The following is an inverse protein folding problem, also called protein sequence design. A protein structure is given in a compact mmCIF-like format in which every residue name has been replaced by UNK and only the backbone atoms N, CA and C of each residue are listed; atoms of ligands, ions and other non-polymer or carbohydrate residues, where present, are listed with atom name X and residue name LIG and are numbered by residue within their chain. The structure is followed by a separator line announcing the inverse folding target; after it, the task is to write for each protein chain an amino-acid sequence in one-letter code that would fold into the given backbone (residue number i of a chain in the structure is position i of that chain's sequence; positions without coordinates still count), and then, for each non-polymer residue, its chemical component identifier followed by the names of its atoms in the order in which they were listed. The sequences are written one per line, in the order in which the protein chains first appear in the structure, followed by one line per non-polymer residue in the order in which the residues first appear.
data_IF_767881488654
#
_entry.id   IF_767881488654
#
_cell.length_a   1.000
_cell.length_b   1.000
_cell.length_c   1.000
_cell.angle_alpha   90.00
_cell.angle_beta   90.00
_cell.angle_gamma   90.00
#
_symmetry.space_group_name_H-M   'P 1'
#
loop_
_entity.id
_entity.type
_entity.pdbx_description
1 polymer ?
#
# COMPACT_ATOMS: atom_id res chain seq x y z
N UNK A 1 6.71 13.08 -15.98
CA UNK A 1 7.37 12.00 -17.10
C UNK A 1 7.68 12.54 -18.23
N UNK A 2 8.88 12.67 -18.67
CA UNK A 2 8.75 13.50 -19.64
C UNK A 2 9.06 12.75 -20.39
N UNK A 3 9.03 12.91 -22.36
CA UNK A 3 9.10 11.98 -23.65
C UNK A 3 10.67 11.93 -23.96
N UNK A 4 11.77 11.95 -22.53
CA UNK A 4 13.22 11.74 -23.40
C UNK A 4 13.82 10.40 -22.65
N UNK A 5 13.01 9.68 -21.69
CA UNK A 5 14.22 8.12 -21.72
C UNK A 5 14.09 7.01 -22.45
N UNK A 6 13.42 7.06 -23.10
CA UNK A 6 13.48 5.43 -24.20
C UNK A 6 14.65 5.79 -25.36
N UNK A 7 15.68 5.82 -24.80
CA UNK A 7 17.04 5.99 -25.39
C UNK A 7 18.09 4.67 -25.15
N UNK A 8 17.48 3.69 -24.87
CA UNK A 8 18.56 2.26 -25.11
C UNK A 8 18.21 1.68 -26.22
N UNK A 9 18.46 2.33 -27.18
CA UNK A 9 18.38 1.82 -28.99
C UNK A 9 19.48 0.78 -29.59
N UNK A 10 20.27 0.16 -28.88
CA UNK A 10 21.56 -0.53 -29.42
C UNK A 10 21.53 -1.83 -29.30
N UNK A 11 20.78 -2.56 -29.48
CA UNK A 11 21.05 -4.10 -29.30
C UNK A 11 19.61 -4.40 -30.30
N UNK A 12 18.27 -3.74 -30.78
CA UNK A 12 17.21 -4.46 -31.23
C UNK A 12 17.35 -4.72 -32.61
N UNK A 13 16.76 -6.38 -32.00
CA UNK A 13 17.28 -7.02 -33.57
C UNK A 13 16.46 -6.76 -35.10
N UNK A 14 17.01 -7.01 -35.87
CA UNK A 14 16.89 -6.52 -37.32
C UNK A 14 15.37 -6.70 -38.04
N UNK A 15 14.79 -8.28 -37.08
CA UNK A 15 13.25 -8.46 -36.97
C UNK A 15 12.65 -7.56 -36.50
N UNK A 16 12.71 -7.01 -35.48
CA UNK A 16 11.98 -6.40 -34.55
C UNK A 16 11.73 -4.67 -35.16
N UNK A 17 12.81 -4.34 -35.94
CA UNK A 17 12.66 -3.17 -36.40
C UNK A 17 12.02 -2.88 -37.80
N UNK A 18 11.70 -4.56 -38.26
CA UNK A 18 11.19 -4.78 -39.63
C UNK A 18 9.59 -4.55 -38.95
N UNK A 19 9.10 -5.27 -38.16
CA UNK A 19 8.13 -5.20 -37.29
C UNK A 19 7.08 -3.76 -36.77
N UNK A 20 7.93 -3.09 -36.37
CA UNK A 20 8.08 -1.78 -36.24
C UNK A 20 7.53 -0.75 -36.97
N UNK A 21 8.65 -0.68 -38.70
CA UNK A 21 8.29 0.07 -39.66
C UNK A 21 7.12 -0.78 -39.93
N UNK A 22 6.84 -1.71 -40.42
CA UNK A 22 5.52 -2.24 -40.80
C UNK A 22 4.06 -1.71 -39.59
N UNK A 23 3.90 -1.37 -38.43
CA UNK A 23 3.23 -1.26 -37.31
C UNK A 23 3.26 0.18 -38.05
N UNK A 24 4.28 1.20 -38.03
CA UNK A 24 4.22 2.50 -38.38
C UNK A 24 3.25 2.98 -39.46
N UNK A 25 3.78 2.56 -40.54
CA UNK A 25 3.66 2.46 -41.90
C UNK A 25 1.88 1.95 -42.35
N UNK A 26 1.40 0.38 -41.48
CA UNK A 26 0.11 0.37 -41.38
C UNK A 26 -0.60 1.40 -40.88
N UNK A 27 -0.76 1.80 -39.41
CA UNK A 27 -1.04 2.85 -38.85
C UNK A 27 -1.02 4.10 -40.05
N UNK A 28 -0.10 4.80 -40.45
CA UNK A 28 -0.13 5.67 -40.94
C UNK A 28 -1.21 5.39 -42.10
N UNK A 29 -1.45 4.76 -42.93
CA UNK A 29 -2.98 4.40 -44.11
C UNK A 29 -3.78 3.88 -43.39
N UNK A 30 -4.25 3.79 -42.12
CA UNK A 30 -5.30 3.36 -41.58
C UNK A 30 -6.56 5.12 -40.90
N UNK A 31 -5.52 5.83 -41.38
CA UNK A 31 -5.85 7.23 -40.46
C UNK A 31 -7.33 7.61 -41.02
N UNK A 32 -8.23 7.67 -39.65
CA UNK A 32 -9.40 8.33 -39.92
C UNK A 32 -9.23 9.58 -37.99
N UNK A 33 -7.77 10.06 -37.96
CA UNK A 33 -8.02 10.47 -36.67
C UNK A 33 -6.35 10.44 -36.52
N UNK A 34 -6.51 11.33 -34.78
CA UNK A 34 -4.79 11.59 -34.26
C UNK A 34 -4.23 10.11 -33.49
N UNK A 35 -5.03 9.28 -33.68
CA UNK A 35 -4.94 7.94 -32.76
C UNK A 35 -5.13 6.83 -34.11
N UNK A 36 -5.16 5.31 -33.19
CA UNK A 36 -3.94 5.66 -32.51
C UNK A 36 -2.11 5.52 -33.63
N UNK A 37 -1.37 6.09 -33.01
CA UNK A 37 -0.01 5.82 -33.20
C UNK A 37 1.06 5.26 -32.94
N UNK A 38 1.97 4.55 -33.44
CA UNK A 38 3.14 4.19 -33.12
C UNK A 38 4.25 4.58 -31.95
N UNK A 39 4.38 4.92 -31.23
CA UNK A 39 5.07 5.31 -29.94
C UNK A 39 6.28 4.89 -30.07
N UNK A 40 7.07 3.79 -30.06
CA UNK A 40 8.17 3.15 -30.08
C UNK A 40 7.87 1.48 -29.65
N UNK A 41 9.31 1.07 -29.70
CA UNK A 41 9.40 -0.48 -29.07
C UNK A 41 10.27 -0.53 -27.83
N UNK A 42 9.93 -1.08 -27.03
CA UNK A 42 11.43 -1.77 -26.08
C UNK A 42 11.44 -3.28 -25.74
N UNK A 43 12.45 -3.17 -25.63
CA UNK A 43 12.88 -4.76 -25.27
C UNK A 43 12.40 -5.07 -23.68
N UNK A 44 11.71 -6.61 -23.57
CA UNK A 44 11.68 -6.32 -22.32
C UNK A 44 12.94 -7.07 -21.31
N UNK A 45 13.60 -6.84 -20.53
CA UNK A 45 14.73 -7.08 -19.95
C UNK A 45 14.13 -7.91 -18.51
N UNK A 46 13.05 -8.39 -18.75
CA UNK A 46 12.51 -9.60 -17.68
C UNK A 46 13.17 -10.97 -17.76
N UNK A 47 14.46 -11.24 -17.50
CA UNK A 47 14.90 -12.66 -17.57
C UNK A 47 14.74 -14.13 -18.66
N UNK A 48 16.58 -14.15 -19.03
CA UNK A 48 17.00 -15.24 -19.46
C UNK A 48 15.87 -16.42 -20.78
N UNK A 49 15.94 -15.46 -22.02
CA UNK A 49 15.84 -16.92 -22.91
C UNK A 49 14.73 -16.67 -23.99
N UNK A 50 14.16 -15.29 -23.83
CA UNK A 50 13.60 -15.04 -24.77
C UNK A 50 13.54 -13.22 -25.32
N UNK A 51 14.09 -13.29 -26.17
CA UNK A 51 14.31 -11.51 -26.87
C UNK A 51 12.61 -11.57 -27.36
N UNK A 52 12.22 -10.72 -25.98
CA UNK A 52 10.71 -10.30 -26.57
C UNK A 52 11.02 -8.38 -26.39
N UNK A 53 10.47 -7.97 -27.32
CA UNK A 53 9.76 -6.57 -27.85
C UNK A 53 8.83 -6.34 -27.63
N UNK A 54 8.49 -5.47 -26.65
CA UNK A 54 6.94 -4.92 -26.29
C UNK A 54 6.25 -3.62 -27.69
N UNK A 55 5.47 -3.32 -28.06
CA UNK A 55 5.13 -2.20 -28.59
C UNK A 55 4.64 -1.58 -28.04
N UNK A 56 5.13 0.11 -27.91
CA UNK A 56 4.23 0.65 -27.38
C UNK A 56 3.43 1.68 -28.21
N UNK A 57 2.28 1.95 -28.18
CA UNK A 57 1.30 2.45 -29.29
C UNK A 57 0.28 3.44 -28.19
N UNK A 58 0.21 4.68 -28.50
CA UNK A 58 -0.26 5.65 -27.99
C UNK A 58 -2.00 5.57 -28.93
N UNK A 59 -3.35 5.05 -28.23
CA UNK A 59 -4.06 5.12 -28.37
C UNK A 59 -5.21 5.81 -28.35
N UNK A 60 -4.99 6.89 -27.61
CA UNK A 60 -5.69 8.22 -27.17
C UNK A 60 -5.04 9.09 -26.56
N UNK A 61 -5.09 10.51 -26.26
CA UNK A 61 -4.37 11.24 -25.61
C UNK A 61 -4.30 11.00 -24.19
N UNK A 62 -2.47 11.05 -23.93
CA UNK A 62 -2.27 10.34 -22.85
C UNK A 62 -2.53 8.60 -22.20
N UNK A 63 -3.13 7.97 -23.23
CA UNK A 63 -3.38 6.55 -23.18
C UNK A 63 -2.74 5.86 -23.79
N UNK A 64 -1.85 4.71 -23.63
CA UNK A 64 -1.01 3.86 -24.31
C UNK A 64 -1.23 2.46 -24.08
N UNK A 65 -0.92 2.30 -24.75
CA UNK A 65 -0.98 0.43 -25.41
C UNK A 65 0.00 -0.11 -24.95
N UNK A 66 0.64 -0.87 -24.36
CA UNK A 66 1.38 -2.24 -24.49
C UNK A 66 1.26 -3.30 -25.04
N UNK A 67 1.57 -3.79 -26.22
CA UNK A 67 1.15 -4.78 -26.41
C UNK A 67 2.35 -5.83 -26.83
N UNK A 68 1.98 -6.36 -25.05
CA UNK A 68 3.08 -7.55 -24.94
C UNK A 68 3.02 -8.66 -25.94
N UNK A 69 3.64 -9.31 -26.87
CA UNK A 69 3.55 -10.61 -27.72
C UNK A 69 4.24 -11.99 -26.26
N UNK A 70 3.35 -11.83 -25.58
CA UNK A 70 3.24 -12.99 -24.90
C UNK A 70 3.27 -14.37 -25.98
N UNK A 71 3.78 -15.56 -25.40
CA UNK A 71 3.84 -16.84 -26.03
C UNK A 71 2.95 -17.65 -26.11
N UNK A 72 1.88 -17.34 -26.59
CA UNK A 72 1.31 -18.37 -26.83
C UNK A 72 0.50 -19.06 -28.01
N UNK A 73 1.72 -18.38 -28.73
CA UNK A 73 1.81 -18.98 -30.41
C UNK A 73 2.78 -18.90 -30.80
N UNK A 74 3.57 -20.42 -31.45
CA UNK A 74 4.54 -20.48 -32.34
C UNK A 74 4.78 -19.77 -33.61
N UNK A 75 4.44 -18.89 -33.61
CA UNK A 75 4.31 -17.99 -34.66
C UNK A 75 5.09 -17.01 -34.67
N UNK A 76 5.69 -16.57 -33.43
CA UNK A 76 6.78 -15.14 -33.79
C UNK A 76 7.91 -15.82 -33.53
N UNK A 77 8.01 -17.44 -33.88
CA UNK A 77 9.75 -17.94 -34.06
C UNK A 77 9.70 -18.06 -35.10
N UNK A 78 8.70 -18.03 -36.37
CA UNK A 78 9.22 -18.14 -37.80
C UNK A 78 9.25 -16.73 -38.69
N UNK A 79 10.72 -16.75 -38.84
CA UNK A 79 11.14 -15.71 -40.01
C UNK A 79 9.76 -15.59 -41.65
N UNK A 80 9.74 -14.41 -41.44
CA UNK A 80 8.66 -14.68 -42.51
C UNK A 80 7.44 -13.79 -41.84
N UNK A 81 7.40 -14.09 -40.91
CA UNK A 81 5.94 -13.37 -40.06
C UNK A 81 5.68 -12.40 -39.89
N UNK A 82 6.84 -11.23 -40.13
CA UNK A 82 6.51 -9.81 -39.54
C UNK A 82 5.37 -9.21 -39.85
N UNK A 83 4.76 -9.42 -41.10
CA UNK A 83 3.30 -8.69 -41.50
C UNK A 83 2.69 -9.13 -40.93
N UNK A 84 2.51 -10.18 -40.44
CA UNK A 84 1.23 -10.90 -39.76
C UNK A 84 0.84 -10.00 -38.10
N UNK A 85 2.43 -10.04 -37.47
CA UNK A 85 2.68 -9.79 -36.35
C UNK A 85 2.93 -8.06 -36.35
N UNK A 86 2.27 -7.41 -37.26
CA UNK A 86 2.80 -5.83 -37.53
C UNK A 86 0.65 -5.61 -37.91
N UNK A 87 0.12 -6.96 -38.88
CA UNK A 87 -1.59 -6.69 -38.96
C UNK A 87 -1.84 -7.12 -37.97
N UNK A 88 -1.86 -7.95 -36.99
CA UNK A 88 -2.42 -8.20 -35.45
C UNK A 88 -1.87 -7.15 -34.51
N UNK A 89 -0.83 -6.27 -34.20
CA UNK A 89 -0.81 -5.23 -33.99
C UNK A 89 -1.63 -4.24 -33.62
N UNK A 90 -1.56 -3.89 -35.07
CA UNK A 90 -2.47 -3.00 -35.67
C UNK A 90 -3.68 -3.16 -35.65
N UNK A 91 -4.19 -4.31 -35.56
CA UNK A 91 -5.78 -4.51 -35.45
C UNK A 91 -6.00 -4.26 -33.88
N UNK A 92 -5.41 -4.74 -33.21
CA UNK A 92 -5.33 -4.62 -31.56
C UNK A 92 -5.35 -3.30 -31.76
N UNK A 93 -4.39 -2.67 -32.04
CA UNK A 93 -4.08 -0.49 -32.08
C UNK A 93 -5.62 -0.39 -32.15
N UNK A 94 -6.53 -0.79 -33.64
CA UNK A 94 -7.43 0.13 -33.97
C UNK A 94 -8.21 -0.12 -32.70
N UNK A 95 -8.57 -1.62 -32.15
CA UNK A 95 -9.57 -2.17 -31.43
C UNK A 95 -9.35 -1.46 -29.90
N UNK A 96 -8.37 -0.92 -29.60
CA UNK A 96 -7.86 -0.20 -28.40
C UNK A 96 -8.39 1.19 -28.53
N UNK A 97 -7.68 1.81 -29.76
CA UNK A 97 -8.34 3.18 -30.03
C UNK A 97 -9.69 3.42 -29.64
N UNK A 98 -10.61 2.60 -30.23
CA UNK A 98 -12.07 2.48 -30.36
C UNK A 98 -12.12 2.41 -28.99
N UNK A 99 -11.85 1.89 -27.73
CA UNK A 99 -12.29 1.41 -26.61
C UNK A 99 -11.54 2.76 -26.04
N UNK A 100 -10.86 3.51 -26.23
CA UNK A 100 -10.14 4.01 -25.35
C UNK A 100 -11.29 5.71 -26.00
N UNK A 101 -11.55 5.38 -27.04
CA UNK A 101 -12.27 6.42 -27.37
C UNK A 101 -13.53 6.85 -26.53
N UNK A 102 -14.07 5.44 -26.77
CA UNK A 102 -15.53 5.30 -25.50
C UNK A 102 -15.33 5.05 -24.64
N UNK A 103 -14.01 4.87 -23.87
CA UNK A 103 -13.76 5.34 -22.37
C UNK A 103 -13.26 6.93 -21.68
N UNK A 104 -12.98 7.68 -22.87
CA UNK A 104 -12.44 8.97 -22.76
C UNK A 104 -13.20 9.71 -21.73
N UNK A 105 -14.81 9.64 -22.49
CA UNK A 105 -15.67 10.35 -21.68
C UNK A 105 -15.47 9.93 -20.11
N UNK A 106 -15.82 8.80 -20.06
CA UNK A 106 -15.62 7.98 -18.63
C UNK A 106 -14.48 8.56 -17.90
N UNK A 107 -13.26 8.71 -18.60
CA UNK A 107 -12.24 8.87 -17.99
C UNK A 107 -12.47 10.43 -17.20
N UNK A 108 -12.49 10.86 -17.85
CA UNK A 108 -12.85 12.82 -17.77
C UNK A 108 -13.97 12.70 -16.54
N UNK A 109 -14.48 12.41 -16.34
CA UNK A 109 -15.85 11.98 -15.41
C UNK A 109 -15.47 11.84 -14.34
N UNK A 110 -14.89 10.43 -14.14
CA UNK A 110 -14.31 9.88 -12.92
C UNK A 110 -12.88 10.87 -12.57
N UNK A 111 -11.86 11.64 -13.38
CA UNK A 111 -10.87 12.50 -12.75
C UNK A 111 -11.74 14.16 -12.59
N UNK A 112 -12.84 14.09 -13.34
CA UNK A 112 -13.66 15.38 -12.13
C UNK A 112 -14.36 14.80 -10.64
N UNK A 113 -15.06 14.13 -10.81
CA UNK A 113 -15.21 13.23 -9.23
C UNK A 113 -14.08 13.00 -8.53
N UNK A 114 -13.49 12.82 -9.26
CA UNK A 114 -11.62 12.50 -7.90
C UNK A 114 -11.10 14.05 -7.79
N UNK A 115 -11.54 15.08 -8.28
CA UNK A 115 -11.10 16.08 -8.05
C UNK A 115 -12.01 16.99 -7.24
N UNK A 116 -13.39 16.95 -7.19
CA UNK A 116 -14.33 17.09 -6.60
C UNK A 116 -14.29 16.53 -5.09
N UNK A 117 -14.37 14.82 -5.18
CA UNK A 117 -13.76 15.15 -3.70
C UNK A 117 -12.62 15.17 -2.79
N UNK A 118 -11.83 15.42 -3.30
CA UNK A 118 -10.48 15.68 -3.41
C UNK A 118 -10.58 17.40 -2.22
N UNK A 119 -10.79 18.17 -3.21
CA UNK A 119 -11.59 19.59 -2.53
C UNK A 119 -12.62 19.44 -1.70
N UNK A 120 -13.41 18.48 -1.48
CA UNK A 120 -14.03 18.73 -0.21
C UNK A 120 -13.43 18.02 0.86
N UNK A 121 -12.48 17.00 0.67
CA UNK A 121 -11.46 16.99 2.06
C UNK A 121 -11.03 17.94 2.21
N UNK A 122 -10.25 19.01 1.43
CA UNK A 122 -9.12 20.13 1.38
C UNK A 122 -10.42 21.22 2.34
N UNK A 123 -11.25 21.30 1.64
CA UNK A 123 -12.15 22.49 2.76
C UNK A 123 -12.81 21.87 4.08
N UNK A 124 -12.28 20.89 4.47
CA UNK A 124 -12.61 20.13 5.81
C UNK A 124 -11.29 20.48 6.80
N UNK A 125 -10.31 21.26 5.75
CA UNK A 125 -8.77 21.09 6.17
C UNK A 125 -8.70 19.90 6.46
N UNK A 126 -8.55 18.49 5.55
CA UNK A 126 -7.95 17.34 5.66
C UNK A 126 -6.35 17.70 4.43
N UNK A 127 -5.08 16.66 5.09
CA UNK A 127 -4.67 16.70 4.26
C UNK A 127 -4.47 15.25 3.65
N UNK A 128 -4.99 15.89 2.06
CA UNK A 128 -5.36 15.17 0.79
C UNK A 128 -4.92 16.12 -0.14
N UNK A 129 -4.79 15.18 -1.14
CA UNK A 129 -3.65 15.78 -2.67
C UNK A 129 -4.11 15.15 -3.78
N UNK A 130 -4.94 15.39 -5.05
CA UNK A 130 -4.60 14.15 -5.97
C UNK A 130 -3.57 14.18 -6.84
N UNK A 131 -3.00 12.97 -6.68
CA UNK A 131 -1.73 12.65 -7.55
C UNK A 131 -2.37 12.36 -8.62
N UNK A 132 -3.18 11.65 -9.31
CA UNK A 132 -3.00 10.94 -10.46
C UNK A 132 -4.38 9.84 -10.79
N UNK A 133 -5.02 9.82 -11.98
CA UNK A 133 -6.34 9.56 -12.01
C UNK A 133 -6.12 8.56 -13.30
N UNK A 134 -5.72 7.34 -13.59
CA UNK A 134 -5.05 6.52 -14.81
C UNK A 134 -6.10 5.08 -15.19
N UNK A 135 -6.05 4.90 -16.06
CA UNK A 135 -6.90 3.54 -15.85
C UNK A 135 -6.02 2.24 -15.84
N UNK A 136 -6.34 1.78 -14.92
CA UNK A 136 -6.21 0.21 -14.62
C UNK A 136 -5.44 -0.39 -15.59
N UNK A 137 -4.21 -1.59 -15.34
CA UNK A 137 -4.46 -2.47 -16.41
C UNK A 137 -5.21 -3.40 -17.01
N UNK A 138 -5.76 -2.98 -18.49
CA UNK A 138 -6.63 -3.24 -19.17
C UNK A 138 -6.50 -4.42 -19.54
N UNK A 139 -6.22 -5.92 -19.19
CA UNK A 139 -6.66 -7.20 -20.23
C UNK A 139 -7.15 -7.25 -21.49
N UNK A 140 -6.63 -8.03 -22.21
CA UNK A 140 -7.94 -8.43 -23.68
C UNK A 140 -9.10 -7.89 -23.25
N UNK A 141 -9.67 -6.76 -24.25
CA UNK A 141 -10.39 -5.83 -24.80
C UNK A 141 -12.02 -6.51 -24.48
N UNK A 142 -12.44 -6.95 -24.13
CA UNK A 142 -13.33 -7.59 -23.76
C UNK A 142 -14.74 -6.71 -23.59
N UNK A 143 -15.07 -5.49 -22.90
CA UNK A 143 -15.93 -4.52 -23.14
C UNK A 143 -15.68 -3.41 -22.36
N UNK A 144 -15.76 -1.99 -22.76
CA UNK A 144 -14.95 -0.81 -22.18
C UNK A 144 -16.02 -0.75 -20.98
N UNK A 145 -17.32 -1.14 -20.10
CA UNK A 145 -18.16 -1.34 -19.47
C UNK A 145 -16.84 -2.26 -18.03
N UNK A 146 -16.17 -2.92 -18.07
CA UNK A 146 -15.32 -3.47 -17.62
C UNK A 146 -13.99 -2.30 -17.20
N UNK A 147 -14.00 -1.31 -17.55
CA UNK A 147 -12.61 -0.90 -17.43
C UNK A 147 -12.88 -0.21 -15.66
N UNK A 148 -11.60 -0.41 -15.57
CA UNK A 148 -11.16 0.23 -13.85
C UNK A 148 -10.68 1.48 -13.62
N UNK A 149 -10.44 2.29 -12.69
CA UNK A 149 -10.04 3.50 -12.94
C UNK A 149 -9.06 3.21 -11.79
N UNK A 150 -7.71 3.69 -11.47
CA UNK A 150 -6.76 4.01 -10.32
C UNK A 150 -6.88 5.64 -9.96
N UNK A 151 -7.47 5.88 -8.96
CA UNK A 151 -7.30 7.12 -8.50
C UNK A 151 -6.31 7.03 -7.46
N UNK A 152 -5.14 7.82 -7.11
CA UNK A 152 -4.29 7.93 -6.79
C UNK A 152 -4.36 9.35 -5.40
N UNK A 153 -4.56 9.09 -4.45
CA UNK A 153 -4.21 10.74 -3.61
C UNK A 153 -3.10 10.41 -2.73
N UNK A 154 -2.72 11.31 -2.02
CA UNK A 154 -1.40 11.84 -1.52
C UNK A 154 -2.37 12.43 -0.02
N UNK A 155 -2.28 11.42 0.90
CA UNK A 155 -2.36 11.43 2.14
C UNK A 155 -1.93 11.10 3.30
N UNK A 156 -1.94 11.66 4.96
CA UNK A 156 -1.91 10.67 6.09
C UNK A 156 -1.64 9.09 6.06
N UNK A 157 -0.81 8.11 6.15
CA UNK A 157 -0.44 7.10 6.52
C UNK A 157 -0.73 6.89 8.27
N UNK A 158 -0.74 5.28 8.41
CA UNK A 158 -0.68 4.96 9.58
C UNK A 158 -0.10 5.55 10.50
N UNK A 159 1.42 5.67 10.12
CA UNK A 159 2.66 6.24 11.13
C UNK A 159 2.48 7.75 10.62
N UNK A 160 0.81 8.87 10.68
CA UNK A 160 0.93 10.17 10.34
C UNK A 160 1.98 10.73 9.30
N UNK A 161 2.48 10.38 8.26
CA UNK A 161 3.42 10.46 7.09
C UNK A 161 2.46 10.69 5.96
N UNK A 162 3.31 11.63 4.93
CA UNK A 162 2.39 11.81 3.68
C UNK A 162 2.83 10.48 3.07
N UNK A 163 2.03 9.88 2.26
CA UNK A 163 1.59 8.52 1.74
C UNK A 163 0.78 8.34 0.13
N UNK A 164 0.92 7.93 -0.80
CA UNK A 164 0.21 7.76 -2.00
C UNK A 164 -0.84 6.66 -1.56
N UNK A 165 -1.91 6.62 -1.90
CA UNK A 165 -3.06 6.02 -1.35
C UNK A 165 -4.10 5.39 -2.93
N UNK A 166 -3.84 4.31 -3.67
CA UNK A 166 -4.36 4.03 -4.52
C UNK A 166 -5.70 3.53 -4.63
N UNK A 167 -6.64 4.13 -5.44
CA UNK A 167 -8.28 3.47 -5.07
C UNK A 167 -8.73 2.96 -6.31
N UNK A 168 -8.89 1.47 -6.18
CA UNK A 168 -9.06 1.03 -8.09
C UNK A 168 -11.13 1.04 -7.24
N UNK A 169 -11.29 1.39 -9.10
CA UNK A 169 -13.09 1.56 -8.77
C UNK A 169 -13.41 1.49 -9.96
N UNK A 170 -14.68 1.16 -10.67
CA UNK A 170 -15.22 1.00 -11.88
C UNK A 170 -16.09 2.47 -12.04
N UNK A 171 -16.48 2.80 -10.97
CA UNK A 171 -17.44 4.17 -11.27
C UNK A 171 -17.48 4.59 -10.35
N UNK A 172 -17.95 6.12 -10.36
CA UNK A 172 -17.67 7.45 -9.36
C UNK A 172 -19.03 6.89 -8.42
N UNK A 173 -19.75 6.58 -8.22
CA UNK A 173 -20.49 5.71 -7.27
C UNK A 173 -19.59 5.24 -5.87
N UNK A 174 -18.58 4.16 -6.61
CA UNK A 174 -17.53 3.06 -5.84
C UNK A 174 -16.59 3.87 -5.50
N UNK A 175 -16.26 5.41 -6.24
CA UNK A 175 -15.16 6.33 -6.18
C UNK A 175 -15.80 6.77 -4.43
N UNK A 176 -16.72 7.70 -4.54
CA UNK A 176 -17.04 7.72 -3.84
C UNK A 176 -17.11 7.34 -2.27
N UNK A 177 -17.98 6.29 -2.47
CA UNK A 177 -17.90 4.84 -0.97
C UNK A 177 -16.27 5.15 -0.53
N UNK A 178 -15.56 4.56 -1.49
CA UNK A 178 -14.07 4.28 -0.92
C UNK A 178 -13.87 5.85 -0.42
N UNK A 179 -14.11 6.99 -0.90
CA UNK A 179 -13.56 8.64 -0.32
C UNK A 179 -14.11 8.52 1.09
N UNK A 180 -15.64 8.38 1.39
CA UNK A 180 -16.10 8.38 2.65
C UNK A 180 -15.70 7.64 3.50
N UNK A 181 -14.86 6.25 3.20
CA UNK A 181 -14.22 5.57 4.59
C UNK A 181 -13.22 6.12 4.65
N UNK A 182 -12.24 6.76 3.29
CA UNK A 182 -11.20 7.23 3.43
C UNK A 182 -11.00 8.39 4.79
N UNK A 183 -12.20 9.25 4.51
CA UNK A 183 -12.14 10.42 4.92
C UNK A 183 -12.89 10.35 6.13
N UNK A 184 -13.16 9.71 6.56
CA UNK A 184 -13.40 9.49 8.09
C UNK A 184 -12.41 8.77 9.07
N UNK A 185 -11.20 7.60 8.17
CA UNK A 185 -10.13 7.70 8.98
C UNK A 185 -9.09 8.62 8.57
N UNK A 186 -9.32 9.63 7.87
CA UNK A 186 -8.43 10.55 7.86
C UNK A 186 -8.82 11.91 8.62
N UNK A 187 -9.67 12.32 9.52
CA UNK A 187 -9.99 12.67 10.16
C UNK A 187 -9.75 12.55 11.26
N UNK A 188 -9.74 11.39 12.30
CA UNK A 188 -8.79 10.84 13.05
C UNK A 188 -7.83 10.86 13.27
N UNK A 189 -6.77 10.75 12.31
CA UNK A 189 -5.32 10.64 11.57
C UNK A 189 -5.28 12.35 11.56
N UNK A 190 -5.47 13.32 11.35
CA UNK A 190 -5.86 15.24 11.50
C UNK A 190 -5.32 15.12 12.87
N UNK A 191 -6.36 14.69 13.07
CA UNK A 191 -6.43 15.46 14.65
C UNK A 191 -4.93 14.68 15.67
N UNK A 192 -4.97 13.32 15.30
CA UNK A 192 -3.71 12.55 16.13
C UNK A 192 -2.17 13.34 15.50
N UNK A 193 -2.27 13.58 13.88
CA UNK A 193 -1.01 14.45 13.62
C UNK A 193 -1.17 16.11 14.23
N UNK A 194 -2.15 16.34 14.75
CA UNK A 194 -2.24 17.88 14.79
C UNK A 194 -1.61 18.00 16.94
N UNK A 195 -2.25 16.68 17.79
CA UNK A 195 -1.56 16.56 19.08
C UNK A 195 0.04 16.67 18.55
N UNK A 196 0.53 15.48 17.83
CA UNK A 196 1.71 15.48 18.26
C UNK A 196 2.61 16.29 17.46
N UNK A 197 2.22 17.32 16.40
CA UNK A 197 2.81 18.64 15.93
C UNK A 197 3.04 19.48 17.31
N UNK A 198 1.72 19.96 18.42
CA UNK A 198 1.72 20.52 19.14
C UNK A 198 3.09 20.24 20.50
N UNK A 199 3.01 18.56 20.60
CA UNK A 199 4.22 18.15 21.35
C UNK A 199 5.06 18.23 21.02
N UNK A 200 5.69 18.53 19.61
CA UNK A 200 6.87 18.04 18.47
C UNK A 200 7.36 16.70 18.81
N UNK A 201 6.25 15.67 18.62
CA UNK A 201 6.73 14.62 18.61
C UNK A 201 6.64 13.90 17.69
N UNK A 202 7.19 12.82 17.27
CA UNK A 202 7.13 11.82 15.66
C UNK A 202 6.01 11.02 15.68
N UNK A 203 5.46 10.84 16.92
CA UNK A 203 4.76 9.78 17.29
C UNK A 203 4.31 9.35 18.79
N UNK A 204 3.73 8.58 19.16
CA UNK A 204 3.81 7.72 20.30
C UNK A 204 4.50 6.15 20.21
N UNK A 205 4.38 5.70 21.72
CA UNK A 205 5.10 4.29 21.86
C UNK A 205 4.38 3.94 23.02
N UNK A 206 3.63 2.99 23.54
CA UNK A 206 3.27 2.17 24.60
C UNK A 206 5.06 1.90 25.52
N UNK A 207 4.40 2.03 26.61
CA UNK A 207 5.24 1.30 27.36
C UNK A 207 5.76 0.22 27.55
N UNK A 208 4.92 -0.67 27.34
CA UNK A 208 4.96 -2.18 27.11
C UNK A 208 6.46 -2.56 25.93
N UNK A 209 6.14 -1.52 24.35
CA UNK A 209 5.92 -1.85 23.49
C UNK A 209 8.01 -1.24 23.65
N UNK A 210 7.97 -0.26 24.30
CA UNK A 210 9.65 0.69 24.36
C UNK A 210 10.10 -0.50 25.54
N UNK A 211 9.75 -1.21 26.24
CA UNK A 211 10.39 -1.94 27.27
C UNK A 211 10.92 -3.29 26.39
N UNK A 212 10.05 -3.88 25.64
CA UNK A 212 10.29 -5.19 24.72
C UNK A 212 11.50 -4.94 23.63
N UNK A 213 11.45 -3.30 22.94
CA UNK A 213 12.60 -3.20 21.82
C UNK A 213 13.61 -2.84 22.02
N UNK A 214 14.28 -2.40 23.87
CA UNK A 214 14.95 -2.09 24.58
C UNK A 214 15.71 -3.49 24.77
N UNK A 215 14.75 -4.74 24.89
CA UNK A 215 15.54 -5.61 25.14
C UNK A 215 16.02 -6.52 24.06
N UNK A 216 15.59 -6.02 22.28
CA UNK A 216 16.29 -6.24 20.99
C UNK A 216 17.32 -5.36 21.01
N UNK A 217 17.24 -4.71 20.78
CA UNK A 217 18.53 -3.54 20.66
C UNK A 217 18.66 -1.92 21.11
N UNK A 218 19.05 -1.11 19.90
CA UNK A 218 18.80 0.68 20.17
C UNK A 218 17.14 0.56 19.85
N UNK A 219 16.59 1.36 21.11
CA UNK A 219 15.11 1.54 20.63
C UNK A 219 15.37 2.93 19.85
N UNK A 220 16.25 3.83 19.50
CA UNK A 220 15.63 5.28 19.00
C UNK A 220 16.77 4.25 17.59
N UNK A 221 17.24 3.54 16.92
CA UNK A 221 17.76 3.22 15.81
C UNK A 221 16.56 2.18 14.89
N UNK A 222 15.76 1.72 16.20
CA UNK A 222 15.01 0.30 15.90
C UNK A 222 13.27 1.87 15.26
N UNK A 223 12.47 2.80 16.19
CA UNK A 223 12.05 3.59 16.14
C UNK A 223 12.49 4.87 14.41
N UNK A 224 13.73 4.44 14.14
CA UNK A 224 14.32 5.41 13.03
C UNK A 224 13.56 5.03 11.90
N UNK A 225 13.83 3.08 11.59
CA UNK A 225 13.61 2.20 10.90
C UNK A 225 12.16 2.36 10.79
N UNK A 226 10.97 2.26 11.75
CA UNK A 226 9.78 2.15 11.86
C UNK A 226 9.16 3.71 11.09
N UNK A 227 10.21 4.78 11.03
CA UNK A 227 9.50 5.88 10.40
C UNK A 227 8.97 5.72 8.73
N UNK A 228 9.74 4.72 8.37
CA UNK A 228 8.97 4.67 6.76
C UNK A 228 8.89 3.30 6.58
N UNK A 229 7.89 2.35 7.76
CA UNK A 229 7.23 1.27 7.83
C UNK A 229 5.99 1.37 8.72
N UNK A 230 5.11 0.33 8.20
CA UNK A 230 3.86 0.66 9.68
C UNK A 230 4.42 -1.07 9.97
N UNK A 231 5.21 -1.47 10.37
CA UNK A 231 5.36 -2.92 10.25
C UNK A 231 6.60 -3.42 10.66
N UNK A 232 7.31 -3.91 11.68
CA UNK A 232 8.79 -4.43 11.90
C UNK A 232 9.05 -5.27 12.71
N UNK A 233 8.90 -6.47 11.85
CA UNK A 233 9.48 -7.85 12.80
C UNK A 233 10.82 -8.05 13.72
N UNK A 234 10.97 -8.08 14.65
CA UNK A 234 12.34 -7.93 15.84
C UNK A 234 12.87 -9.23 15.68
N UNK A 235 12.20 -10.40 15.24
CA UNK A 235 12.95 -11.33 15.93
C UNK A 235 12.28 -12.14 17.06
N UNK A 236 12.52 -13.40 17.45
CA UNK A 236 11.60 -14.28 18.53
C UNK A 236 9.82 -14.18 18.87
N UNK A 237 9.46 -13.80 17.55
CA UNK A 237 8.18 -13.91 17.57
C UNK A 237 7.33 -12.30 17.79
N UNK A 238 8.44 -11.25 17.93
CA UNK A 238 8.18 -10.23 18.46
C UNK A 238 7.67 -9.19 17.01
N UNK A 239 6.70 -8.20 16.92
CA UNK A 239 6.63 -7.70 16.17
C UNK A 239 5.73 -5.79 16.63
N UNK A 240 6.46 -4.94 15.82
CA UNK A 240 5.77 -3.39 16.13
C UNK A 240 5.05 -2.88 15.00
N UNK A 241 3.68 -2.47 15.69
CA UNK A 241 2.82 -1.88 15.04
C UNK A 241 2.90 -0.59 14.71
N UNK A 242 2.54 0.17 13.36
CA UNK A 242 2.10 1.61 13.98
C UNK A 242 1.19 1.60 13.46
N UNK A 243 0.25 2.51 14.10
CA UNK A 243 -1.26 2.95 13.94
C UNK A 243 -1.50 4.07 14.29
N UNK A 244 -2.19 5.05 13.38
CA UNK A 244 -2.48 6.01 13.49
C UNK A 244 -1.43 7.08 14.41
N UNK A 245 -0.93 6.84 14.46
CA UNK A 245 0.65 7.72 15.43
C UNK A 245 1.07 6.94 16.55
N UNK A 246 0.64 5.86 16.65
CA UNK A 246 1.66 4.96 17.72
C UNK A 246 1.76 3.64 17.42
N UNK A 247 2.84 3.45 18.12
CA UNK A 247 3.85 2.42 17.93
C UNK A 247 3.03 1.76 19.01
N UNK A 248 2.52 0.41 18.83
CA UNK A 248 2.58 -0.85 19.71
C UNK A 248 3.12 -2.16 19.10
N UNK A 249 3.11 -2.81 20.06
CA UNK A 249 3.43 -4.77 19.89
C UNK A 249 2.81 -5.40 19.88
N UNK A 250 3.20 -6.51 19.33
CA UNK A 250 2.48 -7.94 19.34
C UNK A 250 3.87 -9.17 19.58
N UNK A 251 3.17 -10.07 20.91
CA UNK A 251 4.48 -10.87 21.19
C UNK A 251 3.54 -12.27 20.73
N UNK A 252 4.14 -12.97 19.88
CA UNK A 252 3.53 -14.38 19.92
C UNK A 252 4.38 -15.46 21.01
N UNK A 253 3.60 -15.81 21.71
CA UNK A 253 3.82 -16.77 23.18
C UNK A 253 5.45 -17.13 23.64
N UNK A 254 6.08 -16.60 23.19
CA UNK A 254 7.69 -16.63 23.91
C UNK A 254 7.59 -16.49 25.10
N UNK A 255 7.70 -17.62 26.03
CA UNK A 255 8.30 -17.67 27.36
C UNK A 255 6.67 -18.05 28.26
N UNK A 256 5.33 -18.21 27.43
CA UNK A 256 4.00 -18.75 27.57
C UNK A 256 3.41 -17.69 28.05
N UNK A 257 4.25 -16.05 27.91
CA UNK A 257 3.44 -14.89 27.53
C UNK A 257 3.49 -14.02 26.41
N UNK A 258 2.28 -14.01 26.05
CA UNK A 258 1.83 -13.58 24.39
C UNK A 258 0.96 -12.01 24.61
N UNK A 259 1.20 -11.18 23.90
CA UNK A 259 0.12 -9.76 23.94
C UNK A 259 0.02 -9.25 22.22
N UNK A 260 -1.43 -8.66 22.55
CA UNK A 260 -1.37 -7.85 21.06
C UNK A 260 -1.80 -6.62 21.98
N UNK A 261 -0.92 -5.16 21.73
CA UNK A 261 -1.60 -3.82 22.65
C UNK A 261 -1.69 -4.23 23.92
N UNK A 262 -2.55 -3.73 24.31
CA UNK A 262 -2.69 -3.96 26.22
C UNK A 262 -3.24 -5.30 26.20
N UNK A 263 -3.34 -6.39 25.37
CA UNK A 263 -4.20 -7.64 25.60
C UNK A 263 -3.07 -8.54 25.87
N UNK A 264 -3.05 -8.94 27.32
CA UNK A 264 -1.79 -9.56 27.91
C UNK A 264 -2.23 -11.33 28.07
N UNK A 265 -1.86 -12.51 27.18
CA UNK A 265 -3.00 -13.85 27.37
C UNK A 265 -1.25 -14.61 28.47
N UNK A 266 -1.37 -15.21 29.39
CA UNK A 266 -0.58 -15.67 30.18
C UNK A 266 -1.21 -17.57 29.75
N UNK A 267 -0.36 -18.06 29.21
CA UNK A 267 -0.57 -19.51 29.11
C UNK A 267 0.00 -20.17 30.02
N UNK A 268 -0.58 -21.95 30.56
CA UNK A 268 -0.74 -22.68 31.78
C UNK A 268 -0.68 -21.98 33.05
N UNK A 269 -1.20 -20.96 33.11
CA UNK A 269 -1.05 -20.41 34.34
C UNK A 269 -2.88 -20.11 34.57
N UNK A 270 -2.92 -20.28 36.19
CA UNK A 270 -4.25 -20.11 36.89
C UNK A 270 -4.06 -19.14 37.81
N UNK A 271 -5.17 -18.08 38.14
CA UNK A 271 -5.37 -17.24 39.30
C UNK A 271 -6.72 -17.28 39.60
N UNK A 272 -6.45 -17.25 41.55
CA UNK A 272 -7.59 -17.59 41.84
C UNK A 272 -8.38 -16.37 41.54
N UNK A 273 -9.96 -16.83 41.55
CA UNK A 273 -10.73 -15.32 41.59
C UNK A 273 -10.29 -14.31 42.20
N UNK A 274 -10.11 -14.42 44.00
CA UNK A 274 -9.79 -13.70 44.77
C UNK A 274 -8.46 -12.70 44.41
N UNK A 275 -7.52 -13.12 43.35
CA UNK A 275 -6.24 -12.70 43.19
C UNK A 275 -6.29 -11.78 41.84
N UNK A 276 -7.14 -12.53 40.86
CA UNK A 276 -7.80 -11.52 39.88
C UNK A 276 -8.56 -10.21 40.22
N UNK A 277 -9.42 -10.24 41.16
CA UNK A 277 -10.19 -9.41 41.57
C UNK A 277 -8.98 -8.08 42.23
N UNK A 278 -8.36 -8.51 43.10
CA UNK A 278 -7.27 -8.04 43.86
C UNK A 278 -6.39 -7.42 42.77
N UNK A 279 -5.95 -7.69 41.60
CA UNK A 279 -5.15 -7.97 40.66
C UNK A 279 -5.35 -6.55 40.13
N UNK A 280 -6.99 -5.77 39.98
CA UNK A 280 -7.35 -4.43 39.25
C UNK A 280 -6.71 -3.12 39.95
N UNK A 281 -5.97 -2.40 39.29
CA UNK A 281 -5.29 -1.37 39.60
C UNK A 281 -4.03 -1.27 39.91
N UNK A 282 -3.35 -2.62 40.15
CA UNK A 282 -2.14 -2.96 40.63
C UNK A 282 -1.06 -3.37 39.39
N UNK A 283 0.15 -3.53 39.70
CA UNK A 283 0.96 -3.56 38.91
C UNK A 283 1.18 -4.78 38.44
N UNK A 284 1.48 -4.89 36.91
CA UNK A 284 0.65 -6.32 35.94
C UNK A 284 2.09 -7.21 36.52
N UNK A 285 3.22 -6.89 37.37
CA UNK A 285 4.39 -7.30 37.81
C UNK A 285 3.70 -8.57 39.18
N UNK A 286 3.11 -7.94 40.21
CA UNK A 286 1.99 -8.54 40.67
C UNK A 286 1.60 -9.65 40.50
N UNK A 287 0.90 -9.84 39.39
CA UNK A 287 0.61 -10.85 38.44
C UNK A 287 1.50 -12.03 38.00
N UNK A 288 2.48 -11.48 37.37
CA UNK A 288 3.03 -12.15 36.67
C UNK A 288 4.77 -11.39 36.28
N UNK A 289 6.39 -11.73 36.33
CA UNK A 289 7.06 -11.61 36.27
C UNK A 289 7.55 -11.15 34.80
N UNK A 290 7.60 -10.27 33.72
CA UNK A 290 8.37 -10.54 32.58
C UNK A 290 9.16 -9.64 32.06
N UNK A 291 10.12 -9.77 31.59
CA UNK A 291 10.95 -8.76 31.22
C UNK A 291 10.59 -7.48 30.45
N UNK A 292 9.44 -7.41 29.96
CA UNK A 292 9.12 -6.17 29.17
C UNK A 292 7.91 -5.92 29.79
N UNK A 293 7.57 -5.87 31.47
CA UNK A 293 7.03 -5.43 31.76
C UNK A 293 7.39 -5.29 33.00
N UNK A 294 6.88 -3.22 33.79
CA UNK A 294 7.26 -2.73 34.74
C UNK A 294 6.03 -2.64 35.70
N UNK A 295 6.27 -1.90 36.76
CA UNK A 295 5.24 -1.30 37.96
C UNK A 295 4.45 -0.43 37.50
N UNK A 296 4.98 0.50 36.41
CA UNK A 296 4.19 1.26 35.71
C UNK A 296 2.82 0.73 34.86
N UNK A 297 3.08 -0.46 34.68
CA UNK A 297 2.40 -1.05 33.76
C UNK A 297 0.73 -1.84 34.88
N UNK A 298 -0.43 -0.91 34.41
CA UNK A 298 -1.54 -1.60 35.38
C UNK A 298 -2.51 -2.56 34.90
N UNK A 299 -2.89 -3.30 35.87
CA UNK A 299 -4.02 -4.51 35.48
C UNK A 299 -5.22 -3.86 35.42
N UNK A 300 -5.73 -3.37 34.21
CA UNK A 300 -7.32 -3.03 34.14
C UNK A 300 -8.38 -3.79 34.33
N UNK A 301 -8.62 -5.05 33.23
CA UNK A 301 -9.05 -6.12 33.78
C UNK A 301 -8.32 -7.71 33.78
N UNK A 302 -8.89 -8.28 34.72
CA UNK A 302 -8.08 -10.05 34.27
C UNK A 302 -8.99 -11.10 34.35
N UNK A 303 -8.63 -12.23 33.64
CA UNK A 303 -9.55 -13.17 33.98
C UNK A 303 -8.85 -14.58 34.18
N UNK A 304 -9.10 -15.45 34.52
CA UNK A 304 -8.65 -16.73 34.57
C UNK A 304 -9.46 -17.82 34.19
N UNK A 305 -8.81 -18.32 33.18
CA UNK A 305 -9.39 -19.97 32.40
C UNK A 305 -9.19 -20.70 32.93
N UNK A 306 -9.88 -21.62 33.51
CA UNK A 306 -9.20 -23.31 33.68
C UNK A 306 -10.31 -23.60 33.32
N UNK A 307 -10.58 -25.14 32.17
CA UNK A 307 -10.57 -26.07 31.61
C UNK A 307 -10.24 -27.39 31.12
N UNK A 308 -10.45 -28.42 30.76
CA UNK A 308 -10.34 -29.99 29.87
C UNK A 308 -9.21 -29.12 29.03
N UNK A 309 -9.12 -28.00 28.37
CA UNK A 309 -8.35 -28.07 27.03
C UNK A 309 -7.35 -26.98 27.15
N UNK A 310 -7.07 -26.05 28.03
CA UNK A 310 -5.84 -25.35 28.13
C UNK A 310 -6.55 -24.12 29.50
N UNK A 311 -5.24 -23.68 30.27
CA UNK A 311 -5.27 -22.86 31.90
C UNK A 311 -4.43 -21.50 30.89
N UNK A 312 -5.29 -20.54 30.84
CA UNK A 312 -4.91 -19.39 30.71
C UNK A 312 -5.35 -18.03 31.69
N UNK A 313 -4.45 -16.99 31.93
CA UNK A 313 -4.96 -15.72 31.94
C UNK A 313 -5.46 -14.95 30.78
N UNK A 314 -5.78 -13.95 30.80
CA UNK A 314 -6.36 -12.84 30.69
C UNK A 314 -6.30 -11.29 31.05
N UNK A 315 -5.13 -10.75 30.35
CA UNK A 315 -5.39 -9.56 31.33
C UNK A 315 -5.78 -8.31 30.43
N UNK A 316 -6.71 -7.51 30.36
CA UNK A 316 -6.57 -6.25 29.74
C UNK A 316 -5.35 -4.66 30.52
N UNK A 317 -4.33 -4.46 30.23
CA UNK A 317 -3.54 -3.46 30.91
C UNK A 317 -3.32 -1.80 30.61
N UNK A 318 -3.67 -1.47 31.69
CA UNK A 318 -3.54 0.48 31.20
C UNK A 318 -2.06 0.07 31.03
N UNK A 319 -1.51 0.78 30.26
CA UNK A 319 -0.47 0.87 29.66
C UNK A 319 0.05 2.46 29.57
N UNK A 320 1.11 3.16 30.18
CA UNK A 320 1.04 4.28 29.68
C UNK A 320 1.78 4.64 28.18
N UNK A 321 1.36 5.69 27.65
CA UNK A 321 1.76 6.00 26.30
C UNK A 321 2.97 7.20 26.75
N UNK A 322 3.78 7.10 25.50
CA UNK A 322 5.27 8.12 25.49
C UNK A 322 4.64 8.54 24.39
N UNK A 323 5.57 10.40 24.21
CA UNK A 323 5.70 10.80 22.94
C UNK A 323 7.23 10.53 22.59
N UNK A 324 7.65 10.01 21.65
CA UNK A 324 8.86 10.16 20.53
C UNK A 324 9.29 10.86 19.72
N UNK A 325 10.78 11.81 19.54
CA UNK A 325 11.02 12.46 18.58
C UNK A 325 12.68 11.79 18.15
N UNK A 326 12.80 11.16 16.76
CA UNK A 326 13.48 10.51 16.35
C UNK A 326 14.75 11.17 15.78
N UNK A 327 14.29 12.89 15.56
CA UNK A 327 15.28 13.65 15.24
C UNK A 327 16.12 14.19 16.47
N UNK A 328 15.66 14.39 17.80
CA UNK A 328 16.02 14.75 18.84
C UNK A 328 16.56 13.68 20.01
N UNK A 329 16.02 12.30 19.19
CA UNK A 329 16.47 11.30 20.40
C UNK A 329 15.84 10.97 21.32
N UNK A 330 14.83 12.04 22.08
CA UNK A 330 14.00 12.04 23.28
C UNK A 330 12.60 11.20 22.77
N UNK A 331 12.86 10.81 24.15
CA UNK A 331 10.95 9.87 24.73
C UNK A 331 10.73 10.33 25.78
N UNK A 332 9.22 11.14 26.16
CA UNK A 332 9.16 11.55 27.06
C UNK A 332 7.15 11.04 27.95
N UNK A 333 6.72 11.48 28.61
CA UNK A 333 5.59 11.10 28.98
C UNK A 333 4.52 12.06 27.92
N UNK A 334 3.74 11.13 27.69
CA UNK A 334 2.28 11.51 27.07
C UNK A 334 1.12 12.69 27.51
#
# INVERSE_FOLDING_TARGET
MTVADLTSYHSFAARERRIAALIECRLATLRSGDFPRFAGATASMLKECTEDADYVIEIALRVTMLADLFPTIGDHQVAGNESRVANRVCDYAMRASYVAADLAPRFQSMAKSAQLLVENGERRGLPVKLVSVHLAQFGFWEQPDDAQFVVTIETLGQNLRSRHMPMTTGSEEALGRLFVTAMETLERRAVARARLDDANADGTIDLLSLNAIARVGNAMAILQTMMTRNDLTLGNDFELCWEEGAIYSIADGTDRVAWTGSILTVSDYVLPETTCINAIGRPVTDVIAHPALDERILVGTVTSHEGEGANFVIACLEIPDLYFNVESGQIWSA
#
